data_IF_807230494514
#
_entry.id   IF_807230494514
#
_cell.length_a   1.000
_cell.length_b   1.000
_cell.length_c   1.000
_cell.angle_alpha   90.00
_cell.angle_beta   90.00
_cell.angle_gamma   90.00
#
_symmetry.space_group_name_H-M   'P 1'
#
loop_
_entity.id
_entity.type
_entity.pdbx_description
1 polymer ?
#
# COMPACT_ATOMS: atom_id res chain seq x y z
N UNK A 1 0.37 -13.68 -10.79
CA UNK A 1 -0.95 -13.67 -11.00
C UNK A 1 -1.56 -13.78 -9.23
N UNK A 2 -2.12 -12.98 -8.27
CA UNK A 2 -2.43 -13.33 -6.96
C UNK A 2 -3.42 -14.46 -6.35
N UNK A 3 -3.16 -15.21 -6.13
CA UNK A 3 -3.88 -16.62 -5.46
C UNK A 3 -5.39 -16.21 -5.35
N UNK A 4 -6.19 -17.66 -4.97
CA UNK A 4 -8.06 -16.94 -4.31
C UNK A 4 -8.05 -16.16 -3.24
N UNK A 5 -6.73 -16.45 -2.21
CA UNK A 5 -7.19 -15.60 -1.58
C UNK A 5 -5.83 -14.17 -0.78
N UNK A 6 -5.61 -13.84 -2.41
CA UNK A 6 -4.92 -12.18 -2.68
C UNK A 6 -3.72 -12.32 -2.67
N UNK A 7 -2.84 -13.44 -2.05
CA UNK A 7 -1.25 -13.43 -2.10
C UNK A 7 -0.63 -13.68 -3.24
N UNK A 8 0.66 -13.02 -3.20
CA UNK A 8 1.34 -13.69 -4.03
C UNK A 8 1.98 -15.24 -4.01
N UNK A 9 1.78 -15.47 -5.17
CA UNK A 9 2.75 -16.98 -5.36
C UNK A 9 3.98 -16.71 -5.87
N UNK A 10 5.20 -16.94 -4.87
CA UNK A 10 6.40 -16.58 -4.93
C UNK A 10 6.93 -17.33 -7.08
N UNK A 11 6.08 -18.64 -6.81
CA UNK A 11 6.72 -19.19 -8.09
C UNK A 11 6.90 -18.59 -9.44
N UNK A 12 5.64 -17.46 -9.48
CA UNK A 12 5.47 -16.60 -10.72
C UNK A 12 6.67 -15.86 -10.75
N UNK A 13 7.42 -15.80 -10.23
CA UNK A 13 8.63 -14.97 -9.86
C UNK A 13 10.06 -15.59 -10.15
N UNK A 14 10.28 -16.69 -10.41
CA UNK A 14 10.98 -17.44 -10.06
C UNK A 14 11.47 -17.66 -12.14
N UNK A 15 10.65 -16.77 -12.69
CA UNK A 15 10.98 -16.77 -13.94
C UNK A 15 11.98 -16.30 -14.97
N UNK A 16 12.91 -15.95 -15.90
CA UNK A 16 13.60 -14.89 -16.41
C UNK A 16 12.87 -13.92 -16.67
N UNK A 17 12.90 -12.84 -16.12
CA UNK A 17 12.37 -11.54 -16.33
C UNK A 17 13.69 -10.66 -15.90
N UNK A 18 12.88 -8.91 -16.14
CA UNK A 18 13.80 -7.79 -16.55
C UNK A 18 13.77 -6.97 -15.04
N UNK A 19 13.12 -7.41 -14.18
CA UNK A 19 12.57 -7.00 -12.59
C UNK A 19 11.79 -7.50 -12.51
N UNK A 20 11.36 -6.81 -10.62
CA UNK A 20 10.24 -7.27 -10.45
C UNK A 20 9.77 -6.25 -9.45
N UNK A 21 8.73 -6.19 -9.20
CA UNK A 21 7.71 -4.60 -9.18
C UNK A 21 6.64 -5.43 -8.19
N UNK A 22 6.15 -5.60 -6.86
CA UNK A 22 4.96 -5.65 -6.27
C UNK A 22 4.35 -4.50 -4.99
N UNK A 23 3.11 -4.49 -4.74
CA UNK A 23 3.04 -4.09 -3.66
C UNK A 23 2.92 -4.35 -2.33
N UNK A 24 3.14 -4.23 -1.23
CA UNK A 24 3.38 -4.52 0.01
C UNK A 24 3.15 -3.91 1.28
N UNK A 25 1.58 -3.68 1.90
CA UNK A 25 0.47 -4.22 1.37
C UNK A 25 0.09 -3.58 -0.05
N UNK A 26 -0.77 -5.07 -0.34
CA UNK A 26 -1.40 -5.14 -1.98
C UNK A 26 -2.38 -4.11 -2.15
N UNK A 27 -2.47 -3.14 -2.79
CA UNK A 27 -3.70 -2.55 -3.10
C UNK A 27 -4.55 -3.46 -4.32
N UNK A 28 -5.67 -3.14 -4.53
CA UNK A 28 -6.48 -2.81 -3.86
C UNK A 28 -6.95 -3.88 -2.61
N UNK A 29 -6.22 -4.85 -2.21
CA UNK A 29 -6.49 -5.93 -0.95
C UNK A 29 -6.28 -5.85 0.48
N UNK A 30 -5.52 -5.32 0.24
CA UNK A 30 -4.40 -4.69 1.74
C UNK A 30 -3.78 -5.74 2.52
N UNK A 31 -4.12 -6.88 1.72
CA UNK A 31 -3.18 -7.50 2.13
C UNK A 31 -1.70 -7.71 2.16
N UNK A 32 -0.93 -7.75 3.25
CA UNK A 32 0.81 -7.95 3.41
C UNK A 32 1.01 -9.41 3.36
N UNK A 33 2.48 -9.20 2.28
CA UNK A 33 3.18 -10.49 2.57
C UNK A 33 4.73 -10.62 3.86
N UNK A 34 4.63 -11.81 3.59
CA UNK A 34 5.84 -12.02 4.64
C UNK A 34 7.31 -11.90 4.29
N UNK A 35 8.04 -11.29 5.40
CA UNK A 35 9.39 -11.09 4.70
C UNK A 35 9.91 -12.32 4.13
N UNK A 36 9.84 -13.82 4.90
CA UNK A 36 10.16 -14.67 4.57
C UNK A 36 10.21 -15.05 2.88
N UNK A 37 8.62 -14.85 2.14
CA UNK A 37 8.22 -14.65 0.61
C UNK A 37 9.24 -13.77 -0.27
N UNK A 38 9.15 -12.80 0.45
CA UNK A 38 9.98 -11.29 -0.12
C UNK A 38 11.53 -11.54 -0.30
N UNK A 39 11.56 -12.29 0.77
CA UNK A 39 13.28 -13.20 0.96
C UNK A 39 13.56 -14.21 -0.31
N UNK A 40 11.96 -14.53 -0.62
CA UNK A 40 12.59 -16.18 -1.51
C UNK A 40 12.57 -15.29 -2.76
N UNK A 41 11.66 -14.30 -2.78
CA UNK A 41 11.52 -14.10 -4.53
C UNK A 41 12.85 -13.11 -4.57
N UNK A 42 13.69 -12.13 -3.28
CA UNK A 42 14.84 -11.98 -4.11
C UNK A 42 16.22 -13.27 -4.40
N UNK A 43 15.89 -14.16 -3.29
CA UNK A 43 17.32 -15.23 -3.64
C UNK A 43 16.81 -15.55 -4.89
N UNK A 44 16.01 -15.52 -5.65
CA UNK A 44 15.56 -16.25 -7.08
C UNK A 44 15.45 -15.52 -7.82
N UNK A 45 16.00 -13.99 -8.14
CA UNK A 45 16.15 -12.90 -8.73
C UNK A 45 17.32 -12.40 -8.46
N UNK A 46 18.71 -12.69 -8.22
CA UNK A 46 19.75 -12.15 -7.77
C UNK A 46 20.24 -11.29 -8.62
N UNK A 47 20.28 -11.03 -9.90
CA UNK A 47 20.67 -10.60 -11.23
C UNK A 47 19.54 -9.61 -11.61
N UNK A 48 18.28 -9.48 -10.68
CA UNK A 48 17.73 -8.22 -11.16
C UNK A 48 17.11 -7.10 -9.94
N UNK A 49 16.50 -6.06 -9.97
CA UNK A 49 16.18 -5.30 -8.88
C UNK A 49 14.37 -5.81 -8.71
N UNK A 50 14.41 -5.75 -7.48
CA UNK A 50 13.42 -6.44 -6.85
C UNK A 50 12.65 -4.82 -5.68
N UNK A 51 11.37 -4.30 -6.67
CA UNK A 51 11.17 -3.52 -5.85
C UNK A 51 9.65 -4.04 -4.78
N UNK A 52 9.87 -3.33 -3.38
CA UNK A 52 8.59 -3.34 -3.13
C UNK A 52 7.85 -2.26 -2.68
N UNK A 53 7.33 -1.99 -2.70
CA UNK A 53 6.24 -0.49 -2.98
C UNK A 53 5.40 -0.88 -1.69
N UNK A 54 6.07 -0.24 -0.92
CA UNK A 54 5.71 -0.12 0.55
C UNK A 54 4.71 1.24 1.08
N UNK A 55 3.71 1.97 -0.44
CA UNK A 55 3.04 2.79 0.06
C UNK A 55 2.16 3.06 1.71
N UNK A 56 1.39 1.78 2.03
CA UNK A 56 0.91 1.50 2.81
C UNK A 56 1.33 0.93 4.65
N UNK A 57 2.72 0.73 3.98
CA UNK A 57 3.51 -0.44 5.67
C UNK A 57 2.67 0.61 6.56
N UNK A 58 3.00 1.79 7.08
CA UNK A 58 2.70 2.54 8.17
C UNK A 58 1.16 1.99 8.63
N UNK A 59 0.50 1.27 7.96
CA UNK A 59 -0.33 1.10 8.61
C UNK A 59 -0.66 -0.16 9.20
N UNK A 60 0.26 -0.98 9.96
CA UNK A 60 0.55 -1.91 10.49
C UNK A 60 1.22 -2.88 9.81
N UNK A 61 1.64 -2.61 8.93
CA UNK A 61 2.89 -3.57 8.12
C UNK A 61 3.97 -3.95 8.81
N UNK A 62 4.71 -4.54 8.21
CA UNK A 62 6.50 -5.31 8.06
C UNK A 62 7.01 -4.39 7.21
N UNK A 63 7.94 -3.68 7.12
CA UNK A 63 8.83 -2.81 6.85
C UNK A 63 9.83 -4.40 5.43
N UNK A 64 10.14 -4.23 4.46
CA UNK A 64 11.32 -5.30 4.18
C UNK A 64 12.98 -4.55 4.15
N UNK A 65 12.32 -3.05 4.91
CA UNK A 65 13.83 -2.53 5.26
C UNK A 65 14.76 -3.78 6.31
N UNK A 66 14.40 -4.49 7.02
CA UNK A 66 16.06 -5.10 7.13
C UNK A 66 16.52 -6.11 6.25
N UNK A 67 16.56 -6.30 5.06
CA UNK A 67 16.22 -7.86 4.21
C UNK A 67 17.54 -6.54 3.37
N UNK A 68 17.63 -5.56 3.47
CA UNK A 68 18.77 -4.09 2.48
C UNK A 68 20.16 -5.06 3.33
N UNK A 69 20.01 -5.56 4.32
CA UNK A 69 21.78 -5.56 4.71
C UNK A 69 21.72 -6.92 3.89
N UNK A 70 21.30 -7.68 3.55
CA UNK A 70 21.40 -9.21 2.72
C UNK A 70 21.22 -8.75 1.22
N UNK A 71 20.48 -8.25 0.78
CA UNK A 71 20.16 -7.80 -0.58
C UNK A 71 20.32 -6.62 -1.15
N UNK A 72 21.51 -6.66 -2.05
CA UNK A 72 21.40 -5.48 -2.45
C UNK A 72 20.79 -4.88 -3.54
N UNK A 73 20.29 -6.17 -4.55
CA UNK A 73 19.07 -5.90 -5.39
C UNK A 73 17.76 -5.58 -4.98
N UNK A 74 17.96 -5.19 -3.74
CA UNK A 74 16.09 -4.77 -3.14
C UNK A 74 16.48 -3.43 -3.08
N UNK A 75 15.17 -2.74 -3.28
CA UNK A 75 14.58 -1.25 -3.47
C UNK A 75 13.27 -1.40 -3.12
N UNK A 76 13.57 -0.90 -1.81
CA UNK A 76 11.87 -0.14 -0.94
C UNK A 76 11.64 1.20 -1.39
N UNK A 77 10.55 1.03 -1.62
CA UNK A 77 9.48 2.67 -1.57
C UNK A 77 8.82 2.75 -0.97
N UNK A 78 8.70 4.52 -0.86
CA UNK A 78 7.83 4.53 0.76
C UNK A 78 7.30 5.75 -0.05
N UNK A 79 6.21 6.77 0.52
CA UNK A 79 5.31 7.54 0.33
C UNK A 79 4.76 8.43 1.38
N UNK A 80 4.74 10.03 1.23
CA UNK A 80 4.30 10.78 2.06
C UNK A 80 2.47 10.85 1.54
N UNK A 81 2.53 9.95 0.55
CA UNK A 81 0.86 10.46 0.28
C UNK A 81 -0.26 10.01 1.03
N UNK A 82 0.07 9.19 1.82
CA UNK A 82 -0.60 8.25 2.85
C UNK A 82 -0.45 8.42 4.56
N UNK A 83 -0.10 7.66 4.56
CA UNK A 83 0.18 7.78 5.94
C UNK A 83 0.49 8.98 6.67
N UNK A 84 1.37 10.15 6.08
CA UNK A 84 1.68 11.39 6.24
C UNK A 84 0.71 12.61 6.19
N UNK A 85 -0.49 12.02 5.00
CA UNK A 85 -1.55 12.63 4.88
C UNK A 85 -1.02 14.16 3.83
N UNK A 86 0.23 13.64 3.09
CA UNK A 86 0.66 14.93 1.98
C UNK A 86 0.76 14.34 0.34
N UNK A 87 -0.40 13.61 0.18
CA UNK A 87 -0.58 13.27 -1.56
C UNK A 87 -0.80 14.60 -2.45
N UNK A 88 -1.22 15.83 -1.82
CA UNK A 88 -0.93 17.33 -2.51
C UNK A 88 0.45 17.48 -2.87
N UNK A 89 1.45 17.41 -1.65
CA UNK A 89 2.96 17.96 -1.96
C UNK A 89 3.91 16.54 -3.32
N UNK A 90 3.48 15.71 -3.16
CA UNK A 90 3.85 14.81 -4.20
C UNK A 90 5.61 14.04 -4.08
N UNK A 91 5.39 13.80 -2.49
CA UNK A 91 7.15 13.68 -1.85
C UNK A 91 6.68 11.79 -2.01
N UNK A 92 7.54 11.44 -2.49
CA UNK A 92 8.27 9.83 -1.85
C UNK A 92 9.61 9.73 -2.30
N UNK A 93 10.04 8.51 -1.85
CA UNK A 93 11.57 8.38 -1.29
C UNK A 93 11.68 6.55 -1.84
N UNK A 94 13.11 6.53 -2.01
CA UNK A 94 13.47 5.04 -2.15
C UNK A 94 14.78 4.90 -1.39
N UNK A 95 14.47 3.75 -0.73
CA UNK A 95 15.68 3.18 0.07
C UNK A 95 16.40 1.75 -0.42
N UNK A 96 17.57 1.87 -0.63
CA UNK A 96 18.31 0.72 -1.24
C UNK A 96 19.77 0.45 -1.54
N UNK A 97 20.58 -0.07 -1.86
CA UNK A 97 22.02 -0.09 -2.07
C UNK A 97 22.62 0.93 -2.28
N UNK A 98 23.41 1.50 -2.10
CA UNK A 98 24.26 2.73 -2.99
C UNK A 98 24.66 2.86 -4.29
N UNK A 99 24.57 2.13 -5.19
CA UNK A 99 24.49 1.43 -6.93
C UNK A 99 23.40 1.89 -6.86
N UNK A 100 22.43 1.30 -6.60
CA UNK A 100 21.21 1.09 -7.27
C UNK A 100 20.63 3.08 -7.30
N UNK A 101 20.78 3.34 -6.28
CA UNK A 101 20.30 4.68 -5.93
C UNK A 101 21.37 5.82 -6.86
N UNK A 102 22.75 5.14 -6.72
CA UNK A 102 23.35 6.04 -7.67
C UNK A 102 22.45 6.46 -9.30
N UNK A 103 22.29 5.23 -9.66
CA UNK A 103 21.38 4.84 -10.92
C UNK A 103 19.93 5.56 -10.69
N UNK A 104 19.71 5.64 -10.28
CA UNK A 104 18.37 6.67 -9.87
C UNK A 104 18.32 7.73 -9.93
N UNK A 105 19.68 8.33 -9.30
CA UNK A 105 19.83 9.84 -9.35
C UNK A 105 20.26 10.34 -10.88
N UNK A 106 21.45 9.54 -11.48
CA UNK A 106 21.55 9.55 -13.01
C UNK A 106 20.40 9.76 -14.04
N UNK A 107 19.39 8.43 -13.85
CA UNK A 107 18.07 9.13 -14.47
C UNK A 107 17.17 10.13 -14.32
N UNK A 108 17.18 10.27 -12.73
CA UNK A 108 16.44 11.87 -12.47
C UNK A 108 17.07 12.45 -13.26
N UNK A 109 18.51 13.01 -12.74
CA UNK A 109 18.96 14.06 -13.29
C UNK A 109 19.19 14.37 -14.93
N UNK A 110 19.13 13.42 -15.51
CA UNK A 110 18.99 13.57 -16.80
C UNK A 110 17.63 14.15 -17.26
N UNK A 111 16.10 13.39 -16.52
CA UNK A 111 14.86 13.60 -17.23
C UNK A 111 14.78 14.64 -16.24
N UNK A 112 14.25 14.67 -15.07
CA UNK A 112 13.90 15.78 -14.24
C UNK A 112 14.79 16.67 -12.55
N UNK A 113 15.43 17.17 -12.84
CA UNK A 113 16.53 17.39 -12.05
C UNK A 113 16.00 18.12 -10.58
N UNK A 114 14.50 18.86 -11.28
CA UNK A 114 13.71 19.51 -10.16
C UNK A 114 12.86 19.25 -9.62
N UNK A 115 12.54 18.23 -9.47
CA UNK A 115 11.16 17.42 -9.31
C UNK A 115 10.12 17.71 -7.72
N UNK A 116 11.17 18.10 -7.31
CA UNK A 116 10.60 18.85 -5.29
C UNK A 116 10.78 20.15 -5.42
N UNK A 117 9.42 21.05 -5.55
CA UNK A 117 9.57 22.58 -4.89
C UNK A 117 9.51 22.81 -3.44
N UNK A 118 9.90 24.12 -3.07
CA UNK A 118 10.71 24.43 -1.60
C UNK A 118 9.15 23.78 -1.04
N UNK A 119 8.02 24.27 -1.32
CA UNK A 119 6.76 24.05 -0.01
C UNK A 119 7.18 22.73 0.17
N UNK A 120 7.31 21.52 -0.50
CA UNK A 120 7.20 20.21 -0.12
C UNK A 120 8.61 19.53 0.08
N UNK A 121 9.47 20.46 0.04
CA UNK A 121 10.92 19.93 0.65
C UNK A 121 10.68 20.89 2.47
N UNK A 122 10.30 21.67 2.48
CA UNK A 122 10.16 22.27 4.06
C UNK A 122 8.97 21.48 4.83
N UNK A 123 7.62 21.12 4.25
CA UNK A 123 6.86 20.77 5.31
C UNK A 123 7.16 19.21 5.07
N UNK A 124 8.21 18.70 4.36
CA UNK A 124 8.07 17.22 4.74
C UNK A 124 9.06 16.67 5.45
N UNK A 125 10.35 17.77 5.29
CA UNK A 125 11.15 18.11 6.27
C UNK A 125 9.97 18.26 8.24
N UNK A 126 9.23 18.78 7.70
CA UNK A 126 8.27 19.11 9.24
C UNK A 126 7.53 17.85 9.96
N UNK A 127 6.90 17.12 8.27
CA UNK A 127 6.21 16.20 8.51
C UNK A 127 7.21 14.58 9.14
N UNK A 128 8.35 14.75 8.64
CA UNK A 128 9.17 13.96 9.74
C UNK A 128 9.50 14.36 11.19
N UNK A 129 9.66 15.48 11.45
CA UNK A 129 10.51 15.64 12.73
C UNK A 129 9.01 14.98 13.62
N UNK A 130 7.32 15.28 12.95
CA UNK A 130 6.62 15.47 13.54
C UNK A 130 5.95 13.49 13.71
N UNK A 131 6.92 13.09 14.44
CA UNK A 131 6.79 11.45 14.88
C UNK A 131 5.53 11.14 16.14
N UNK A 132 5.09 12.23 16.85
CA UNK A 132 4.54 12.19 17.76
C UNK A 132 2.73 12.06 16.85
N UNK A 133 2.32 13.15 16.08
CA UNK A 133 1.38 13.55 15.18
C UNK A 133 1.28 12.34 14.17
N UNK A 134 2.37 11.60 13.62
CA UNK A 134 2.35 10.76 12.68
C UNK A 134 1.91 8.96 13.40
N UNK A 135 2.11 8.79 14.53
CA UNK A 135 2.12 7.74 15.60
C UNK A 135 0.57 7.60 16.12
N UNK A 136 0.11 8.52 16.07
CA UNK A 136 -0.83 9.03 16.96
C UNK A 136 -1.93 9.28 15.49
N UNK A 137 -1.79 9.19 14.44
CA UNK A 137 -2.86 9.54 13.56
C UNK A 137 -2.67 8.08 12.89
N UNK A 138 -1.71 7.05 12.58
CA UNK A 138 -1.52 6.13 12.29
C UNK A 138 -2.67 4.81 13.16
N UNK A 139 -1.55 5.19 14.33
CA UNK A 139 -2.32 4.33 15.35
C UNK A 139 -4.11 4.33 15.53
N UNK A 140 -4.52 5.72 15.19
CA UNK A 140 -6.10 6.17 15.49
C UNK A 140 -6.43 5.14 14.09
N UNK A 141 -5.91 5.50 12.36
CA UNK A 141 -6.54 4.72 12.04
C UNK A 141 -6.49 2.95 11.83
N UNK A 142 -5.65 2.58 12.03
CA UNK A 142 -5.36 1.05 12.08
C UNK A 142 -6.28 0.73 13.36
N UNK A 143 -6.69 1.50 14.87
CA UNK A 143 -7.93 1.41 15.66
C UNK A 143 -9.47 0.93 15.08
N UNK A 144 -10.05 1.86 13.77
CA UNK A 144 -10.61 2.15 13.71
C UNK A 144 -10.95 1.38 12.47
N UNK A 145 -10.00 1.09 11.90
CA UNK A 145 -10.17 0.00 10.58
C UNK A 145 -10.89 -1.66 11.35
N UNK A 146 -9.84 -1.76 12.04
CA UNK A 146 -10.20 -3.15 13.47
C UNK A 146 -11.71 -3.30 14.10
N UNK A 147 -12.27 -1.98 14.33
CA UNK A 147 -13.25 -1.70 14.61
C UNK A 147 -14.47 -2.26 13.57
N UNK A 148 -14.46 -1.59 12.62
CA UNK A 148 -15.10 -1.43 11.26
C UNK A 148 -14.81 -2.93 10.53
N UNK A 149 -14.12 -3.31 10.42
CA UNK A 149 -13.45 -4.98 10.09
C UNK A 149 -14.39 -5.87 10.84
N UNK A 150 -14.92 -5.52 12.34
CA UNK A 150 -15.78 -6.31 12.94
C UNK A 150 -17.50 -5.82 12.32
N UNK A 151 -17.55 -4.66 12.70
CA UNK A 151 -19.43 -4.58 12.47
C UNK A 151 -19.40 -4.99 11.02
N UNK A 152 -18.38 -4.68 9.91
CA UNK A 152 -18.63 -5.50 8.49
C UNK A 152 -18.85 -6.77 8.84
N UNK A 153 -17.94 -7.60 9.01
CA UNK A 153 -18.31 -8.85 9.67
C UNK A 153 -19.70 -9.73 10.08
N UNK A 154 -20.49 -8.51 11.05
CA UNK A 154 -21.83 -8.69 11.65
C UNK A 154 -23.04 -8.29 10.76
N UNK A 155 -22.68 -7.26 9.68
CA UNK A 155 -23.27 -7.65 8.72
C UNK A 155 -23.22 -8.37 7.32
N UNK A 156 -22.16 -9.32 7.33
CA UNK A 156 -22.12 -10.62 6.23
C UNK A 156 -20.95 -9.76 5.43
N UNK A 157 -20.43 -8.95 5.58
CA UNK A 157 -19.35 -8.81 4.76
C UNK A 157 -18.16 -9.76 5.01
N UNK A 158 -17.71 -9.71 3.64
CA UNK A 158 -16.08 -10.67 3.42
C UNK A 158 -15.04 -9.96 2.79
N UNK A 159 -13.93 -9.84 3.12
CA UNK A 159 -13.15 -9.57 2.89
C UNK A 159 -11.34 -9.75 3.54
N UNK A 160 -10.16 -9.94 2.91
CA UNK A 160 -8.89 -10.37 3.62
C UNK A 160 -8.60 -9.44 4.59
N UNK A 161 -7.51 -9.60 5.29
CA UNK A 161 -6.85 -8.94 6.44
C UNK A 161 -6.03 -8.02 6.16
N UNK A 162 -6.42 -6.57 5.83
CA UNK A 162 -6.06 -5.46 5.93
C UNK A 162 -5.08 -4.80 6.73
N UNK A 163 -3.62 -4.47 6.19
CA UNK A 163 -2.62 -3.55 6.37
C UNK A 163 -2.67 -2.38 5.97
N UNK A 164 -3.48 -2.06 4.93
CA UNK A 164 -3.49 -0.77 4.78
C UNK A 164 -4.39 0.41 5.65
N UNK A 165 -4.95 1.57 5.13
CA UNK A 165 -5.87 2.15 5.36
C UNK A 165 -7.19 1.97 4.27
N UNK A 166 -7.85 1.15 4.64
CA UNK A 166 -8.88 0.77 3.63
C UNK A 166 -9.27 -1.10 4.26
N UNK A 167 -10.42 -1.55 3.79
CA UNK A 167 -10.64 -2.34 3.67
C UNK A 167 -11.95 -3.02 2.12
N UNK A 168 -10.69 -3.73 1.98
CA UNK A 168 -11.52 -4.59 0.13
C UNK A 168 -12.81 -5.55 1.03
N UNK A 169 -13.79 -5.31 0.38
CA UNK A 169 -15.18 -5.73 1.13
C UNK A 169 -15.85 -6.36 0.03
N UNK A 170 -16.20 -7.64 0.05
CA UNK A 170 -17.66 -8.24 -0.56
C UNK A 170 -18.61 -8.52 0.31
N UNK A 171 -20.02 -8.53 0.24
CA UNK A 171 -21.15 -9.32 0.68
C UNK A 171 -21.76 -10.11 0.18
N UNK A 172 -22.07 -10.75 1.22
CA UNK A 172 -22.54 -12.59 0.77
C UNK A 172 -23.63 -12.76 -0.66
N UNK A 173 -24.82 -11.72 -0.50
CA UNK A 173 -25.81 -11.19 -0.73
C UNK A 173 -26.35 -10.39 -1.69
N UNK A 174 -25.34 -9.36 -1.20
CA UNK A 174 -25.67 -7.88 -2.07
C UNK A 174 -24.47 -8.17 -3.29
N UNK A 175 -24.65 -7.94 -4.60
CA UNK A 175 -23.52 -7.57 -5.05
C UNK A 175 -22.47 -5.87 -5.01
N UNK A 176 -21.46 -6.01 -5.29
CA UNK A 176 -20.92 -4.78 -5.12
C UNK A 176 -21.14 -3.55 -5.96
N UNK A 177 -21.54 -3.63 -6.97
CA UNK A 177 -22.34 -2.96 -7.84
C UNK A 177 -23.78 -1.80 -7.40
N UNK A 178 -24.49 -2.81 -6.79
CA UNK A 178 -26.08 -2.36 -6.32
C UNK A 178 -25.48 -1.69 -4.89
N UNK A 179 -24.62 -1.93 -3.92
CA UNK A 179 -24.06 -1.25 -2.79
C UNK A 179 -23.58 -0.29 -3.26
N UNK A 180 -22.47 -0.07 -4.24
CA UNK A 180 -21.79 1.04 -4.81
C UNK A 180 -23.30 2.27 -5.25
N UNK A 181 -23.60 1.66 -5.74
CA UNK A 181 -25.12 2.38 -6.46
C UNK A 181 -26.14 3.09 -4.95
N UNK A 182 -25.96 2.63 -4.43
CA UNK A 182 -26.74 2.83 -3.14
C UNK A 182 -26.01 3.96 -1.87
N UNK A 183 -24.69 3.68 -2.10
CA UNK A 183 -23.59 4.39 -1.53
C UNK A 183 -23.69 5.71 -1.99
N UNK A 184 -23.65 6.16 -2.88
CA UNK A 184 -23.33 6.72 -3.71
C UNK A 184 -24.39 7.80 -3.69
N UNK A 185 -25.77 6.99 -4.04
CA UNK A 185 -27.30 7.82 -3.46
C UNK A 185 -27.26 8.41 -2.10
N UNK A 186 -26.35 7.93 -0.93
CA UNK A 186 -26.43 8.58 0.26
C UNK A 186 -25.10 10.07 0.59
N UNK A 187 -24.50 9.89 -0.50
CA UNK A 187 -23.13 10.18 -0.64
C UNK A 187 -22.27 10.30 -0.34
N UNK A 188 -21.74 8.83 0.20
CA UNK A 188 -20.69 8.42 0.60
C UNK A 188 -20.35 7.48 -0.26
N UNK A 189 -19.52 8.16 -0.83
CA UNK A 189 -17.68 7.58 -2.17
C UNK A 189 -17.01 6.51 -1.62
N UNK A 190 -16.90 5.16 -2.15
CA UNK A 190 -16.44 4.33 -2.20
C UNK A 190 -15.55 3.87 -3.13
N UNK A 191 -14.57 3.36 -3.78
CA UNK A 191 -13.58 2.76 -4.60
C UNK A 191 -14.62 1.39 -5.28
N UNK A 192 -15.22 1.34 -6.53
CA UNK A 192 -15.53 0.32 -7.27
C UNK A 192 -14.60 -0.15 -8.57
N UNK A 193 -14.40 -1.44 -8.95
CA UNK A 193 -13.57 -1.71 -10.48
C UNK A 193 -14.51 -3.00 -11.06
N UNK A 194 -15.29 -2.34 -12.04
CA UNK A 194 -15.69 -3.64 -12.99
C UNK A 194 -14.72 -3.88 -14.00
N UNK A 195 -13.72 -5.22 -12.99
CA UNK A 195 -13.12 -5.77 -13.52
C UNK A 195 -12.75 -7.13 -13.14
N UNK A 196 -12.68 -8.17 -13.79
CA UNK A 196 -12.53 -9.69 -13.11
C UNK A 196 -11.81 -9.66 -12.16
N UNK A 197 -12.64 -10.73 -11.19
CA UNK A 197 -11.93 -10.97 -10.08
C UNK A 197 -11.92 -10.12 -8.96
N UNK A 198 -12.29 -8.34 -9.29
CA UNK A 198 -12.78 -7.83 -8.27
C UNK A 198 -13.69 -6.58 -8.24
N UNK A 199 -14.73 -7.34 -9.29
CA UNK A 199 -15.96 -6.70 -9.60
C UNK A 199 -17.27 -6.86 -8.73
N UNK A 200 -16.80 -7.52 -7.54
CA UNK A 200 -17.89 -8.42 -5.95
C UNK A 200 -17.06 -7.57 -5.27
N UNK A 201 -16.52 -6.41 -4.72
CA UNK A 201 -15.47 -5.97 -3.92
C UNK A 201 -15.63 -4.41 -4.43
N UNK A 202 -15.98 -3.83 -3.07
CA UNK A 202 -15.25 -2.23 -2.50
C UNK A 202 -14.34 -2.18 -1.84
N UNK A 203 -13.21 -1.09 -2.24
CA UNK A 203 -12.15 -0.68 -1.72
C UNK A 203 -12.97 0.61 -0.95
N UNK A 204 -13.14 0.68 0.70
CA UNK A 204 -13.77 1.25 1.73
C UNK A 204 -12.29 1.69 2.16
N UNK A 205 -12.37 3.13 2.07
CA UNK A 205 -11.30 3.98 3.02
C UNK A 205 -11.36 4.25 4.04
N UNK A 206 -10.66 4.02 4.91
CA UNK A 206 -10.64 4.61 6.68
C UNK A 206 -11.01 5.56 6.79
N UNK A 207 -11.81 6.07 7.10
CA UNK A 207 -12.05 7.86 7.61
C UNK A 207 -11.67 7.91 9.07
N UNK A 208 -12.65 8.92 9.68
CA UNK A 208 -12.71 9.41 10.94
C UNK A 208 -13.67 8.15 11.68
N UNK A 209 -14.12 8.40 13.28
CA UNK A 209 -14.99 7.65 13.58
C UNK A 209 -16.70 7.96 12.89
N UNK A 210 -16.59 8.70 13.15
CA UNK A 210 -17.75 9.75 12.47
C UNK A 210 -18.18 9.49 11.27
N UNK A 211 -17.37 9.20 10.75
CA UNK A 211 -17.39 9.43 8.96
C UNK A 211 -17.63 7.45 8.58
N UNK A 212 -17.15 6.65 9.61
CA UNK A 212 -17.65 5.45 9.61
C UNK A 212 -18.14 4.65 10.11
N UNK A 213 -19.19 5.31 10.82
CA UNK A 213 -20.74 5.28 11.90
C UNK A 213 -21.74 5.75 10.50
N UNK A 214 -21.17 6.25 9.80
CA UNK A 214 -22.56 6.91 8.67
C UNK A 214 -22.91 5.74 7.77
#
# INVERSE_FOLDING_TARGET
>A
ALDANWHINPEDYKQPNGGVIFPNPNAPTGVEESLEMIEEILQANPDVVVIVDEAYVDFGGKSALPLLKKYENLLVVQTFSKSRAMAGMRIGFCIGNEKLIHYLNDVKFSFNSYTMNLPSQVMGVEAVKDDTYFKATTTKIIATRERVKKELTSMGFTFPDSKANFIFASHKEVPAEELFRALREADIYVRHWNKPRISNSLRISVGTDEEMDR
#
